data_IF_018234978735
#
_entry.id   IF_018234978735
#
_cell.length_a   1.000
_cell.length_b   1.000
_cell.length_c   1.000
_cell.angle_alpha   90.00
_cell.angle_beta   90.00
_cell.angle_gamma   90.00
#
_symmetry.space_group_name_H-M   'P 1'
#
loop_
_entity.id
_entity.type
_entity.pdbx_description
1 polymer ?
#
# COMPACT_ATOMS: atom_id res chain seq x y z
N UNK A 1 -0.13 -20.02 7.25
CA UNK A 1 0.53 -19.51 6.11
C UNK A 1 0.83 -18.05 7.28
N UNK A 2 1.77 -17.47 7.26
CA UNK A 2 2.19 -16.58 7.92
C UNK A 2 2.40 -15.43 7.01
N UNK A 3 1.78 -15.21 7.25
CA UNK A 3 2.26 -13.53 5.58
C UNK A 3 2.25 -12.15 6.40
N UNK A 4 3.46 -11.45 6.21
CA UNK A 4 3.77 -9.96 6.83
C UNK A 4 3.55 -8.98 5.78
N UNK A 5 3.00 -8.05 6.08
CA UNK A 5 2.49 -7.00 5.18
C UNK A 5 2.99 -5.28 5.34
N UNK A 6 3.54 -4.92 4.45
CA UNK A 6 3.98 -3.60 4.88
C UNK A 6 2.81 -2.32 4.82
N UNK A 7 2.95 -1.56 5.95
CA UNK A 7 1.87 -0.31 5.95
C UNK A 7 1.60 0.18 4.92
N UNK A 8 0.25 0.78 5.00
CA UNK A 8 -0.32 1.92 3.99
C UNK A 8 0.14 3.08 4.68
N UNK A 9 0.63 3.91 3.31
CA UNK A 9 1.44 5.03 3.84
C UNK A 9 0.62 6.19 2.89
N UNK A 10 0.30 7.74 3.39
CA UNK A 10 -0.39 8.67 2.66
C UNK A 10 0.98 9.10 2.09
N UNK A 11 1.33 9.05 0.63
CA UNK A 11 1.62 9.75 -0.13
C UNK A 11 1.90 11.61 0.64
N UNK A 12 1.03 12.23 0.98
CA UNK A 12 1.17 13.85 1.33
C UNK A 12 2.16 13.89 2.92
N UNK A 13 1.91 12.93 3.75
CA UNK A 13 3.11 12.96 4.97
C UNK A 13 3.62 11.90 4.38
N UNK A 14 4.36 11.58 3.81
CA UNK A 14 5.48 10.81 3.75
C UNK A 14 6.52 11.62 3.14
N UNK A 15 6.75 12.49 2.46
CA UNK A 15 7.75 13.10 1.68
C UNK A 15 8.71 12.47 0.52
N UNK A 16 7.93 11.31 0.12
CA UNK A 16 8.44 10.29 -0.60
C UNK A 16 8.76 10.89 -2.50
N UNK A 17 9.54 10.73 -2.75
CA UNK A 17 9.71 11.43 -4.22
C UNK A 17 10.02 10.10 -4.97
N UNK A 18 10.33 10.35 -6.49
CA UNK A 18 11.03 9.49 -7.12
C UNK A 18 10.33 7.87 -6.87
N UNK A 19 11.51 7.52 -6.97
CA UNK A 19 11.44 5.84 -6.86
C UNK A 19 10.91 5.81 -5.51
N UNK A 20 11.02 6.22 -4.18
CA UNK A 20 10.60 6.06 -3.24
C UNK A 20 9.13 6.18 -3.01
N UNK A 21 8.62 7.38 -3.77
CA UNK A 21 7.30 7.46 -4.12
C UNK A 21 6.40 6.72 -5.05
N UNK A 22 6.89 6.11 -6.18
CA UNK A 22 6.58 4.47 -6.84
C UNK A 22 6.51 3.65 -6.24
N UNK A 23 7.58 3.64 -5.31
CA UNK A 23 7.20 1.98 -4.63
C UNK A 23 6.16 2.09 -3.92
N UNK A 24 5.98 3.13 -2.88
CA UNK A 24 4.88 3.53 -1.56
C UNK A 24 3.01 3.15 -2.57
N UNK A 25 3.37 4.17 -3.22
CA UNK A 25 2.49 3.64 -4.28
C UNK A 25 2.00 2.34 -4.85
N UNK A 26 2.81 1.47 -5.35
CA UNK A 26 2.62 -0.06 -5.43
C UNK A 26 2.00 -0.71 -4.45
N UNK A 27 2.91 -0.10 -2.94
CA UNK A 27 2.39 -1.40 -1.57
C UNK A 27 0.50 -0.63 -1.18
N UNK A 28 0.94 0.80 -1.24
CA UNK A 28 -0.74 0.77 -1.13
C UNK A 28 -1.50 0.23 -2.22
N UNK A 29 -1.28 0.01 -3.84
CA UNK A 29 -2.36 -0.18 -4.47
C UNK A 29 -2.60 -2.10 -4.19
N UNK A 30 -1.38 -2.47 -3.85
CA UNK A 30 -1.49 -3.93 -3.14
C UNK A 30 -2.76 -3.91 -2.18
N UNK A 31 -2.46 -3.17 -1.14
CA UNK A 31 -3.31 -2.81 0.36
C UNK A 31 -5.00 -2.71 -0.15
N UNK A 32 -5.12 -1.59 -1.08
CA UNK A 32 -6.42 -1.58 -1.63
C UNK A 32 -6.65 -1.90 -2.19
N UNK A 33 -6.35 -3.32 -3.01
CA UNK A 33 -7.28 -4.50 -3.65
C UNK A 33 -7.35 -5.40 -2.45
N UNK A 34 -6.34 -5.72 -1.73
CA UNK A 34 -6.82 -6.77 -0.90
C UNK A 34 -8.26 -5.89 0.05
N UNK A 35 -8.34 -4.91 0.60
CA UNK A 35 -9.16 -4.53 1.66
C UNK A 35 -10.34 -4.42 0.30
N UNK A 36 -10.14 -4.63 -0.93
CA UNK A 36 -11.71 -4.75 -1.79
C UNK A 36 -12.14 -6.01 -1.79
N UNK A 37 -10.81 -6.58 -1.78
CA UNK A 37 -11.68 -8.34 -1.54
C UNK A 37 -12.06 -8.57 -0.36
N UNK A 38 -11.55 -7.96 0.65
CA UNK A 38 -11.77 -8.64 1.77
C UNK A 38 -13.59 -7.60 2.25
N UNK A 39 -13.65 -6.83 1.52
CA UNK A 39 -15.44 -6.00 1.58
C UNK A 39 -16.38 -6.57 0.32
N UNK A 40 -15.88 -7.28 -0.42
CA UNK A 40 -16.64 -7.96 -1.06
C UNK A 40 -17.21 -9.23 -0.82
N UNK A 41 -16.32 -10.32 0.51
CA UNK A 41 -16.87 -11.24 0.75
C UNK A 41 -18.28 -11.29 2.15
#
# INVERSE_FOLDING_TARGET
>A
NFVDLAGSERASQTHADGIRLKEGSHINRSLLTLTTVIRKL
#
